data_IF_285731604684
#
_entry.id   IF_285731604684
#
_cell.length_a   1.000
_cell.length_b   1.000
_cell.length_c   1.000
_cell.angle_alpha   90.00
_cell.angle_beta   90.00
_cell.angle_gamma   90.00
#
_symmetry.space_group_name_H-M   'P 1'
#
loop_
_entity.id
_entity.type
_entity.pdbx_description
1 polymer ?
#
# COMPACT_ATOMS: atom_id res chain seq x y z
N UNK A 1 17.36 -4.93 15.25
CA UNK A 1 17.67 -3.80 14.34
C UNK A 1 16.52 -3.53 14.23
N UNK A 2 16.26 -2.11 13.67
CA UNK A 2 15.59 -1.58 13.24
C UNK A 2 14.23 -2.07 12.11
N UNK A 3 13.16 -2.51 13.29
CA UNK A 3 11.66 -2.41 12.94
C UNK A 3 11.13 -0.85 12.48
N UNK A 4 11.64 -0.73 11.42
CA UNK A 4 10.92 0.46 10.81
C UNK A 4 9.39 -0.09 9.93
N UNK A 5 8.28 -0.13 10.55
CA UNK A 5 7.04 -0.30 10.02
C UNK A 5 6.93 1.19 8.93
N UNK A 6 6.90 1.05 7.63
CA UNK A 6 7.02 2.13 6.61
C UNK A 6 5.13 2.18 6.18
N UNK A 7 4.54 3.08 6.62
CA UNK A 7 2.73 3.40 6.61
C UNK A 7 2.69 4.50 5.47
N UNK A 8 2.68 4.27 4.38
CA UNK A 8 2.61 5.14 3.73
C UNK A 8 1.02 4.88 2.85
N UNK A 9 0.16 5.38 2.85
CA UNK A 9 -1.54 4.92 2.21
C UNK A 9 -1.41 5.54 1.12
N UNK A 10 -2.15 5.25 -0.25
CA UNK A 10 -2.64 5.86 -1.23
C UNK A 10 -3.88 6.43 -0.94
N UNK A 11 -4.45 6.08 -0.31
CA UNK A 11 -6.25 6.03 0.42
C UNK A 11 -6.17 7.77 0.75
N UNK A 12 -4.55 8.09 1.32
CA UNK A 12 -4.98 9.71 1.92
C UNK A 12 -4.73 10.42 0.77
N UNK A 13 -4.21 10.67 -0.55
CA UNK A 13 -3.79 11.30 -1.39
C UNK A 13 -5.86 10.95 -2.57
N UNK A 14 -6.71 10.13 -1.92
CA UNK A 14 -7.66 10.10 -2.11
C UNK A 14 -8.90 10.43 -2.11
N UNK A 15 -8.58 10.53 -0.26
CA UNK A 15 -9.26 11.57 0.45
C UNK A 15 -9.19 12.80 0.19
N UNK A 16 -8.17 13.21 -0.57
CA UNK A 16 -7.99 14.72 -0.91
C UNK A 16 -8.53 13.69 -2.45
N UNK A 17 -9.80 14.33 -2.59
CA UNK A 17 -10.61 14.11 -3.25
C UNK A 17 -11.51 15.44 -3.81
N UNK A 18 -10.29 16.16 -4.49
CA UNK A 18 -10.89 17.43 -5.19
C UNK A 18 -12.36 17.38 -6.10
N UNK A 19 -13.17 16.69 -6.10
CA UNK A 19 -14.28 16.84 -6.38
C UNK A 19 -15.15 17.42 -5.26
N UNK A 20 -14.13 17.42 -4.04
CA UNK A 20 -14.81 18.22 -2.72
C UNK A 20 -14.06 19.70 -3.15
N UNK A 21 -15.17 20.78 -3.58
CA UNK A 21 -14.42 22.30 -4.09
C UNK A 21 -13.55 23.07 -3.29
N UNK A 22 -13.06 22.66 -2.18
CA UNK A 22 -12.36 22.97 -1.13
C UNK A 22 -11.38 22.21 0.11
N UNK A 23 -10.20 22.16 -0.48
CA UNK A 23 -8.62 21.85 -0.07
C UNK A 23 -8.10 22.90 0.62
N UNK A 24 -8.00 23.02 1.92
CA UNK A 24 -7.26 24.20 2.99
C UNK A 24 -5.60 23.69 3.13
N UNK A 25 -5.58 24.76 3.68
CA UNK A 25 -4.17 24.96 4.02
C UNK A 25 -3.71 23.64 5.22
N UNK A 26 -5.08 23.59 6.09
CA UNK A 26 -4.66 22.54 7.63
C UNK A 26 -4.84 21.19 7.39
N UNK A 27 -5.05 20.77 5.85
CA UNK A 27 -5.59 19.99 5.33
C UNK A 27 -4.41 19.17 5.13
N UNK A 28 -3.41 20.05 4.20
CA UNK A 28 -2.14 19.96 3.97
C UNK A 28 -1.13 19.59 5.19
N UNK A 29 -1.32 20.40 6.31
CA UNK A 29 -0.85 20.36 7.69
C UNK A 29 -1.13 19.34 8.33
N UNK A 30 -2.48 18.53 8.25
CA UNK A 30 -2.55 17.09 8.87
C UNK A 30 -1.66 16.11 7.92
N UNK A 31 -1.74 15.86 6.21
CA UNK A 31 -0.98 15.19 5.73
C UNK A 31 0.64 15.41 6.28
N UNK A 32 1.31 16.62 6.50
CA UNK A 32 2.57 16.85 6.33
C UNK A 32 2.96 16.41 8.40
N UNK A 33 2.16 16.51 9.05
CA UNK A 33 1.95 15.88 9.92
C UNK A 33 2.38 14.37 10.27
N UNK A 34 1.56 14.23 9.47
CA UNK A 34 1.42 11.96 9.68
C UNK A 34 2.84 11.73 9.01
N UNK A 35 3.21 12.51 7.53
CA UNK A 35 4.08 12.17 6.56
C UNK A 35 5.55 12.26 7.45
N UNK A 36 5.39 13.17 8.38
CA UNK A 36 6.69 13.17 9.39
C UNK A 36 7.01 11.91 10.00
N UNK A 37 6.34 10.79 9.93
CA UNK A 37 6.53 9.71 10.81
C UNK A 37 7.73 8.62 9.74
N UNK A 38 7.46 9.40 8.57
CA UNK A 38 8.14 8.72 7.19
C UNK A 38 9.89 9.21 7.13
N UNK A 39 10.28 10.43 7.87
CA UNK A 39 11.71 11.06 7.70
C UNK A 39 12.84 10.24 7.09
N UNK A 40 12.75 9.08 7.83
CA UNK A 40 13.54 7.73 7.04
C UNK A 40 13.26 7.31 5.40
N UNK A 41 12.11 7.53 4.56
CA UNK A 41 11.59 7.16 4.23
C UNK A 41 12.92 7.63 2.78
N UNK A 42 13.57 6.99 1.13
CA UNK A 42 14.32 7.84 0.62
C UNK A 42 13.64 9.00 0.10
N UNK A 43 12.00 8.72 -0.35
CA UNK A 43 10.89 9.72 -0.88
C UNK A 43 10.47 10.61 0.18
N UNK A 44 11.01 11.27 1.25
CA UNK A 44 10.63 11.79 2.29
C UNK A 44 10.55 13.28 1.77
N UNK A 45 11.88 13.35 1.52
CA UNK A 45 12.27 14.85 0.88
C UNK A 45 11.16 15.38 -0.41
N UNK A 46 11.05 13.99 -1.52
CA UNK A 46 10.49 14.58 -2.64
C UNK A 46 8.84 15.03 -2.36
N UNK A 47 8.50 13.69 -1.45
CA UNK A 47 6.63 13.95 -1.05
C UNK A 47 6.45 14.98 -0.26
N UNK A 48 7.38 15.86 0.44
CA UNK A 48 7.65 16.57 1.39
C UNK A 48 7.15 17.93 0.69
N UNK A 49 8.33 18.27 -0.12
CA UNK A 49 8.53 19.41 -1.41
C UNK A 49 6.97 19.39 -2.09
N UNK A 50 6.33 18.21 -2.78
CA UNK A 50 5.34 18.34 -2.98
C UNK A 50 4.02 18.60 -2.25
N UNK A 51 4.40 18.08 -1.31
CA UNK A 51 3.32 18.95 -0.20
C UNK A 51 3.41 20.29 0.20
N UNK A 52 4.85 20.76 0.22
CA UNK A 52 4.96 22.38 0.17
C UNK A 52 4.14 23.13 -1.01
N UNK A 53 4.59 22.14 -2.00
CA UNK A 53 4.14 23.12 -3.68
C UNK A 53 2.57 22.86 -3.62
N UNK A 54 1.86 22.06 -2.85
CA UNK A 54 0.60 22.18 -2.73
C UNK A 54 0.15 23.17 -2.04
N UNK A 55 0.34 23.47 -0.89
CA UNK A 55 0.65 24.22 0.60
C UNK A 55 0.65 26.01 -0.23
N UNK A 56 1.77 26.14 -1.23
CA UNK A 56 1.67 27.15 -2.01
C UNK A 56 0.91 27.39 -2.98
N UNK A 57 0.11 26.02 -3.49
CA UNK A 57 -0.84 26.53 -4.94
C UNK A 57 -2.36 27.01 -3.85
N UNK A 58 -2.35 26.42 -2.78
CA UNK A 58 -3.61 26.98 -2.06
C UNK A 58 -3.61 28.45 -1.64
N UNK A 59 -1.88 28.93 -1.54
CA UNK A 59 -2.10 30.40 -0.64
C UNK A 59 -2.10 31.19 -2.14
N UNK A 60 -1.60 30.82 -2.89
CA UNK A 60 -1.08 31.70 -4.28
C UNK A 60 -2.15 31.99 -5.37
N UNK A 61 -2.92 30.64 -5.78
CA UNK A 61 -3.51 30.39 -7.03
C UNK A 61 -5.04 30.79 -6.15
N UNK A 62 -5.94 30.96 -7.48
CA UNK A 62 -7.50 31.20 -6.68
C UNK A 62 -8.27 30.85 -8.10
N UNK A 63 -9.55 29.83 -7.76
CA UNK A 63 -10.46 29.14 -8.81
C UNK A 63 -9.97 28.65 -9.64
N UNK A 64 -10.32 28.49 -11.29
CA UNK A 64 -9.44 26.95 -11.92
C UNK A 64 -8.46 27.24 -11.65
N UNK A 65 -7.53 28.30 -11.40
CA UNK A 65 -6.16 28.14 -12.01
C UNK A 65 -5.61 27.26 -10.61
N UNK A 66 -6.19 27.51 -9.34
CA UNK A 66 -6.13 26.85 -8.42
C UNK A 66 -6.25 25.09 -8.44
N UNK A 67 -7.17 25.00 -9.20
CA UNK A 67 -7.68 23.99 -9.46
C UNK A 67 -6.61 22.81 -9.78
N UNK A 68 -6.17 23.68 -11.33
CA UNK A 68 -5.49 22.75 -12.13
C UNK A 68 -4.02 22.73 -11.19
N UNK A 69 -3.24 22.92 -10.73
CA UNK A 69 -2.01 23.46 -10.36
C UNK A 69 -2.12 22.15 -9.20
N UNK A 70 -2.97 22.54 -8.49
CA UNK A 70 -2.93 21.32 -6.94
C UNK A 70 -3.35 20.05 -7.78
N UNK A 71 -4.29 19.58 -8.67
CA UNK A 71 -4.83 18.11 -9.30
C UNK A 71 -3.40 18.15 -10.48
N UNK A 72 -2.46 18.77 -10.61
CA UNK A 72 -1.25 18.59 -11.64
C UNK A 72 -0.23 17.92 -10.32
N UNK A 73 -0.17 18.82 -8.82
CA UNK A 73 0.81 18.41 -8.13
C UNK A 73 0.35 17.12 -7.35
N UNK A 74 -1.07 16.99 -6.93
CA UNK A 74 -1.29 15.59 -6.51
C UNK A 74 -1.36 14.55 -7.50
N UNK A 75 -1.45 14.63 -8.52
CA UNK A 75 -0.93 13.71 -9.78
C UNK A 75 -0.24 13.14 -9.64
N UNK A 76 1.37 13.96 -9.56
CA UNK A 76 2.85 13.54 -9.12
C UNK A 76 3.07 12.83 -7.56
N UNK A 77 2.36 13.35 -7.36
CA UNK A 77 2.44 12.62 -5.87
C UNK A 77 2.09 11.70 -5.72
N UNK A 78 0.87 11.23 -6.46
CA UNK A 78 0.39 10.06 -6.64
C UNK A 78 1.03 8.85 -7.62
N UNK A 79 2.00 9.65 -8.60
CA UNK A 79 2.21 8.34 -9.17
C UNK A 79 3.58 8.03 -8.36
N UNK A 80 4.51 9.04 -7.67
CA UNK A 80 5.69 9.05 -6.42
C UNK A 80 5.50 7.68 -5.90
N UNK A 81 4.14 7.98 -4.81
CA UNK A 81 3.66 6.82 -3.99
C UNK A 81 3.40 5.39 -4.69
N UNK A 82 3.02 5.58 -6.21
CA UNK A 82 2.79 4.21 -6.45
C UNK A 82 4.07 3.77 -6.75
N UNK A 83 5.16 4.31 -7.33
CA UNK A 83 6.68 4.05 -7.62
C UNK A 83 7.27 3.53 -6.35
N UNK A 84 7.11 4.24 -5.22
CA UNK A 84 7.83 3.75 -3.92
C UNK A 84 7.28 2.34 -3.82
N UNK A 85 5.95 2.14 -3.40
CA UNK A 85 5.23 0.74 -3.18
C UNK A 85 5.86 -0.23 -4.11
N UNK A 86 5.65 -0.04 -5.38
CA UNK A 86 6.47 -0.94 -6.79
C UNK A 86 7.57 -1.72 -5.56
N UNK A 87 8.92 -0.62 -5.71
CA UNK A 87 9.82 -0.97 -4.84
C UNK A 87 10.04 -1.35 -4.38
N UNK A 88 8.86 -1.24 -2.95
CA UNK A 88 8.86 -2.16 -1.57
C UNK A 88 9.11 -3.54 -2.28
N UNK A 89 7.28 -3.55 -3.23
CA UNK A 89 7.12 -5.15 -3.66
C UNK A 89 8.47 -6.04 -4.39
N UNK A 90 8.61 -5.08 -5.35
CA UNK A 90 9.97 -5.52 -6.11
C UNK A 90 11.03 -6.31 -4.92
N UNK A 91 11.82 -5.83 -4.15
CA UNK A 91 12.62 -5.93 -3.09
C UNK A 91 11.96 -6.99 -2.14
N UNK A 92 10.76 -7.29 -1.65
CA UNK A 92 10.35 -8.30 -1.26
C UNK A 92 9.87 -9.07 -1.93
N UNK A 93 9.58 -9.61 -2.96
CA UNK A 93 9.43 -10.54 -3.92
C UNK A 93 11.06 -11.01 -4.51
N UNK A 94 12.07 -10.55 -4.85
CA UNK A 94 13.33 -11.05 -4.57
C UNK A 94 14.14 -11.39 -3.48
N UNK A 95 13.47 -10.54 -2.46
CA UNK A 95 13.91 -11.37 -0.87
C UNK A 95 13.31 -12.88 -0.96
N UNK A 96 11.81 -13.04 -0.90
CA UNK A 96 10.97 -14.43 -0.87
C UNK A 96 11.79 -15.62 -1.49
N UNK A 97 12.11 -14.96 -2.79
CA UNK A 97 12.74 -16.02 -3.85
C UNK A 97 14.59 -16.47 -3.70
N UNK A 98 14.74 -15.86 -2.57
CA UNK A 98 15.98 -16.28 -1.76
C UNK A 98 15.70 -17.01 -0.58
N UNK A 99 14.54 -17.49 -0.05
CA UNK A 99 14.09 -18.31 0.87
C UNK A 99 13.08 -19.09 0.85
N UNK A 100 13.16 -20.83 1.66
CA UNK A 100 12.09 -21.40 1.12
C UNK A 100 10.72 -21.47 2.30
N UNK A 101 10.04 -19.81 2.25
CA UNK A 101 8.78 -19.99 2.55
C UNK A 101 7.68 -20.43 1.06
N UNK A 102 7.35 -21.25 1.69
CA UNK A 102 6.31 -21.61 0.57
C UNK A 102 4.66 -21.51 1.35
N UNK A 103 4.59 -21.36 2.62
CA UNK A 103 3.09 -21.43 3.22
C UNK A 103 3.03 -19.98 3.52
N UNK A 104 1.86 -19.26 3.50
CA UNK A 104 1.52 -18.39 3.80
C UNK A 104 -0.17 -18.54 4.58
N UNK A 105 -0.39 -17.29 5.37
CA UNK A 105 -1.81 -17.46 6.29
C UNK A 105 -2.03 -15.91 6.61
N UNK A 106 -3.04 -15.73 6.75
CA UNK A 106 -4.22 -15.05 6.76
C UNK A 106 -3.69 -14.86 8.79
N UNK A 107 -3.13 -14.20 9.50
CA UNK A 107 -2.71 -14.46 11.10
C UNK A 107 -4.08 -13.52 11.54
N UNK A 108 -4.22 -12.31 10.89
CA UNK A 108 -5.27 -11.63 11.87
C UNK A 108 -5.63 -10.31 10.84
N UNK A 109 -6.94 -10.21 11.47
CA UNK A 109 -7.64 -9.00 11.20
C UNK A 109 -7.28 -7.80 12.04
N UNK A 110 -7.12 -6.44 11.63
CA UNK A 110 -7.16 -5.52 12.96
C UNK A 110 -7.34 -4.27 12.89
N UNK A 111 -8.79 -3.32 12.83
CA UNK A 111 -9.35 -2.55 12.19
C UNK A 111 -9.70 -2.73 10.88
N UNK A 112 -8.56 -1.89 10.39
CA UNK A 112 -8.27 -1.92 8.72
C UNK A 112 -7.10 -2.43 8.41
N UNK A 113 -6.56 -3.45 8.96
CA UNK A 113 -5.33 -3.71 8.51
C UNK A 113 -5.71 -5.54 8.22
N UNK A 114 -4.81 -5.98 7.25
CA UNK A 114 -4.54 -7.59 6.73
C UNK A 114 -3.64 -7.54 7.52
N UNK A 115 -3.25 -8.97 8.53
CA UNK A 115 -1.94 -9.52 8.63
C UNK A 115 -1.59 -10.91 8.26
N UNK A 116 -0.81 -10.68 7.19
CA UNK A 116 -0.87 -12.33 6.82
C UNK A 116 1.24 -12.90 7.13
N UNK A 117 0.79 -13.40 7.22
CA UNK A 117 2.23 -14.47 7.99
C UNK A 117 2.84 -15.72 6.60
N UNK A 118 4.03 -15.34 6.76
CA UNK A 118 4.80 -16.74 5.83
C UNK A 118 5.84 -17.27 6.57
N UNK A 119 5.81 -18.76 6.59
CA UNK A 119 6.78 -19.78 6.84
C UNK A 119 7.30 -21.01 5.77
N UNK A 120 8.14 -21.47 6.27
CA UNK A 120 8.46 -23.03 5.67
C UNK A 120 7.82 -24.10 6.27
N UNK A 121 7.50 -23.51 7.92
CA UNK A 121 6.64 -24.77 8.76
C UNK A 121 5.46 -23.58 9.78
N UNK A 122 4.85 -23.59 9.46
CA UNK A 122 3.73 -22.95 9.78
C UNK A 122 2.98 -23.16 10.89
N UNK A 123 3.83 -24.24 11.35
CA UNK A 123 2.97 -25.08 12.60
C UNK A 123 3.64 -24.48 14.22
N UNK A 124 4.84 -23.86 13.87
CA UNK A 124 5.18 -23.91 14.92
C UNK A 124 5.84 -21.86 14.81
N UNK A 125 6.34 -21.26 14.19
CA UNK A 125 6.49 -20.44 13.88
C UNK A 125 6.38 -19.52 12.23
N UNK A 126 6.89 -18.56 12.43
CA UNK A 126 6.76 -17.62 10.85
C UNK A 126 7.89 -16.54 10.93
N UNK A 127 8.60 -15.87 9.56
CA UNK A 127 9.79 -15.80 9.55
C UNK A 127 9.30 -14.23 8.82
N UNK A 128 7.70 -14.13 8.25
CA UNK A 128 7.61 -12.98 7.80
C UNK A 128 6.14 -12.39 7.84
N UNK A 129 6.34 -11.18 8.30
CA UNK A 129 4.99 -11.01 8.33
C UNK A 129 4.93 -10.00 7.33
N UNK A 130 3.58 -9.76 6.50
CA UNK A 130 3.30 -9.04 5.46
C UNK A 130 1.99 -8.01 6.20
N UNK A 131 1.96 -7.13 6.07
CA UNK A 131 1.00 -6.12 6.93
C UNK A 131 0.13 -5.38 5.42
N UNK A 132 -1.12 -5.70 5.66
CA UNK A 132 -1.77 -4.72 4.28
C UNK A 132 -2.59 -3.99 5.05
N UNK A 133 -2.50 -2.58 5.16
CA UNK A 133 -3.10 -1.02 5.67
C UNK A 133 -3.85 -0.50 5.01
N UNK A 134 -4.99 -0.01 5.52
CA UNK A 134 -6.56 0.66 4.72
C UNK A 134 -6.59 -0.65 3.50
N UNK A 135 -7.25 -1.37 4.73
CA UNK A 135 -7.82 -2.77 3.60
C UNK A 135 -9.13 -2.79 3.24
N UNK A 136 -9.59 -2.37 2.06
CA UNK A 136 -10.93 -1.93 1.02
C UNK A 136 -11.94 -3.14 1.06
N UNK A 137 -11.08 -3.90 0.12
CA UNK A 137 -11.66 -5.12 0.11
C UNK A 137 -10.85 -6.56 -0.06
N UNK A 138 -11.57 -7.83 0.41
CA UNK A 138 -10.68 -9.19 0.35
C UNK A 138 -11.69 -10.23 -0.08
N UNK A 139 -11.02 -10.72 -1.51
CA UNK A 139 -11.48 -11.86 -2.04
C UNK A 139 -10.60 -12.89 -1.64
N UNK A 140 -10.45 -13.68 -0.56
CA UNK A 140 -9.49 -14.52 0.02
C UNK A 140 -10.34 -15.22 1.21
N UNK A 141 -9.80 -16.80 0.48
CA UNK A 141 -10.54 -17.81 1.70
C UNK A 141 -9.21 -17.32 3.31
N UNK A 142 -10.30 -17.75 3.93
CA UNK A 142 -9.59 -17.40 5.69
C UNK A 142 -8.71 -18.18 5.52
N UNK A 143 -8.55 -19.99 5.31
CA UNK A 143 -7.63 -20.64 6.05
C UNK A 143 -7.21 -21.16 4.38
N UNK A 144 -5.83 -20.67 3.31
CA UNK A 144 -5.47 -21.14 2.13
C UNK A 144 -4.29 -21.11 2.80
N UNK A 145 -2.99 -22.00 2.11
CA UNK A 145 -1.85 -22.05 1.88
C UNK A 145 -1.88 -21.01 0.41
N UNK A 146 -0.54 -20.44 -0.09
CA UNK A 146 -0.58 -20.09 -1.27
C UNK A 146 1.26 -20.56 -1.08
N UNK A 147 1.46 -21.03 -2.52
CA UNK A 147 1.96 -21.36 -3.34
C UNK A 147 3.45 -20.27 -3.33
N UNK A 148 2.53 -19.27 -3.55
CA UNK A 148 3.25 -17.65 -3.98
C UNK A 148 2.02 -16.80 -4.09
N UNK A 149 2.74 -15.69 -3.32
CA UNK A 149 2.53 -14.21 -3.15
C UNK A 149 2.62 -13.31 -4.48
N UNK A 150 2.13 -13.32 -5.72
CA UNK A 150 2.27 -12.46 -6.13
C UNK A 150 1.88 -10.97 -6.38
N UNK A 151 2.25 -10.19 -5.58
CA UNK A 151 1.70 -8.34 -5.47
C UNK A 151 2.12 -8.16 -6.94
N UNK A 152 0.74 -7.42 -7.34
CA UNK A 152 0.79 -6.91 -8.20
C UNK A 152 0.76 -4.98 -8.17
N UNK A 153 1.53 -4.75 -8.65
CA UNK A 153 1.56 -3.04 -8.53
C UNK A 153 0.60 -2.27 -9.35
N UNK A 154 -0.10 -1.48 -8.84
CA UNK A 154 -0.92 -0.22 -9.85
C UNK A 154 -0.59 -0.28 -11.27
N UNK A 155 0.37 -0.91 -11.66
CA UNK A 155 0.99 -0.79 -13.25
C UNK A 155 0.68 -1.83 -14.50
N UNK A 156 0.08 -2.84 -13.74
CA UNK A 156 0.21 -4.30 -14.44
C UNK A 156 -1.11 -4.42 -14.96
N UNK A 157 -1.11 -4.49 -16.44
CA UNK A 157 -2.12 -4.72 -16.85
C UNK A 157 -3.26 -6.30 -17.20
N UNK A 158 -3.86 -6.34 -15.35
CA UNK A 158 -3.98 -7.88 -15.14
C UNK A 158 -5.43 -7.44 -16.26
N UNK A 159 -5.61 -7.85 -17.45
CA UNK A 159 -6.78 -7.64 -18.28
C UNK A 159 -8.24 -8.32 -17.77
N UNK A 160 -7.72 -9.29 -16.78
CA UNK A 160 -8.71 -10.28 -16.01
C UNK A 160 -9.49 -9.29 -14.41
N UNK A 161 -9.01 -8.56 -14.21
CA UNK A 161 -9.67 -7.53 -12.68
C UNK A 161 -10.94 -7.58 -12.97
N UNK A 162 -11.74 -7.98 -12.22
CA UNK A 162 -13.19 -7.56 -12.34
C UNK A 162 -13.27 -6.40 -12.18
N UNK A 163 -14.67 -5.79 -12.48
CA UNK A 163 -14.94 -4.53 -13.23
C UNK A 163 -14.92 -3.16 -11.89
N UNK A 164 -15.03 -4.06 -10.69
CA UNK A 164 -15.21 -3.09 -9.21
C UNK A 164 -14.13 -3.34 -8.95
N UNK A 165 -12.81 -3.78 -9.49
CA UNK A 165 -11.44 -3.64 -8.90
C UNK A 165 -10.80 -2.75 -10.14
N UNK A 166 -11.04 -2.89 -11.21
CA UNK A 166 -10.60 -1.44 -11.98
C UNK A 166 -11.17 -0.32 -11.23
N UNK A 167 -12.02 -0.11 -11.38
CA UNK A 167 -13.10 1.56 -10.86
C UNK A 167 -12.53 1.70 -9.47
N UNK A 168 -10.76 1.03 -8.80
CA UNK A 168 -10.78 1.43 -7.65
C UNK A 168 -8.89 1.31 -7.89
N UNK A 169 -8.64 1.46 -9.26
CA UNK A 169 -7.09 0.90 -9.41
C UNK A 169 -6.09 2.44 -9.43
N UNK A 170 -7.03 3.36 -9.50
CA UNK A 170 -6.55 4.63 -9.50
C UNK A 170 -6.27 5.28 -8.19
N UNK A 171 -6.62 4.27 -6.89
CA UNK A 171 -7.40 4.40 -5.51
C UNK A 171 -6.08 3.76 -4.79
N UNK A 172 -6.21 2.12 -5.02
CA UNK A 172 -5.78 1.39 -4.18
C UNK A 172 -4.83 0.39 -4.57
N UNK A 173 -3.93 -0.50 -3.76
CA UNK A 173 -3.17 -1.31 -4.21
C UNK A 173 -4.14 -2.56 -4.57
N UNK A 174 -3.38 -3.35 -5.40
CA UNK A 174 -4.00 -4.46 -5.46
C UNK A 174 -3.04 -5.34 -5.09
N UNK A 175 -3.28 -6.22 -4.06
CA UNK A 175 -2.62 -7.53 -4.03
C UNK A 175 -3.70 -9.02 -4.91
N UNK A 176 -2.65 -9.27 -5.26
CA UNK A 176 -2.84 -10.66 -6.10
C UNK A 176 -2.47 -12.12 -5.14
N UNK A 177 -3.42 -12.94 -4.98
CA UNK A 177 -2.45 -14.49 -4.61
C UNK A 177 -3.23 -15.32 -5.21
N UNK A 178 -2.57 -16.26 -5.91
CA UNK A 178 -2.53 -17.24 -6.82
C UNK A 178 -2.64 -18.38 -6.18
N UNK A 179 -3.10 -19.26 -5.86
CA UNK A 179 -2.86 -20.36 -5.99
C UNK A 179 -2.67 -21.44 -6.98
N UNK A 180 -1.58 -22.41 -6.72
CA UNK A 180 -1.22 -22.93 -8.19
C UNK A 180 -2.04 -24.41 -8.58
N UNK A 181 -2.61 -24.67 -7.18
CA UNK A 181 -3.79 -25.82 -7.52
C UNK A 181 -5.15 -25.17 -7.93
N UNK A 182 -5.79 -24.35 -7.40
CA UNK A 182 -6.76 -23.92 -7.83
C UNK A 182 -7.36 -23.27 -9.00
N UNK A 183 -6.45 -22.30 -9.42
CA UNK A 183 -6.51 -21.47 -10.25
C UNK A 183 -7.41 -20.03 -10.22
N UNK A 184 -7.81 -20.43 -8.85
CA UNK A 184 -8.33 -19.37 -7.79
C UNK A 184 -7.91 -17.78 -7.88
N UNK A 185 -8.15 -16.47 -8.59
CA UNK A 185 -7.36 -15.30 -8.65
C UNK A 185 -8.13 -14.93 -6.89
N UNK A 186 -7.35 -14.51 -6.18
CA UNK A 186 -7.91 -13.94 -5.10
C UNK A 186 -7.43 -12.55 -4.58
N UNK A 187 -8.19 -11.65 -4.30
CA UNK A 187 -7.63 -10.50 -4.46
C UNK A 187 -7.66 -9.27 -3.21
N UNK A 188 -6.90 -8.75 -2.73
CA UNK A 188 -7.12 -7.97 -1.60
C UNK A 188 -6.95 -6.47 -2.07
N UNK A 189 -7.69 -5.45 -1.72
CA UNK A 189 -7.53 -4.16 -2.48
C UNK A 189 -7.11 -3.51 -0.69
N UNK A 190 -5.93 -3.06 -0.86
CA UNK A 190 -5.52 -2.18 0.43
C UNK A 190 -4.48 -0.92 0.05
N UNK A 191 -4.34 0.08 1.16
CA UNK A 191 -3.90 1.42 0.68
C UNK A 191 -2.22 1.60 0.69
N UNK A 192 -1.57 0.50 1.62
CA UNK A 192 -0.06 0.56 1.50
C UNK A 192 0.21 -1.15 2.28
N UNK A 193 1.09 -1.43 2.06
CA UNK A 193 1.96 -2.59 2.42
C UNK A 193 3.11 -2.31 3.27
N UNK A 194 3.03 -3.10 4.37
CA UNK A 194 5.01 -3.41 5.52
C UNK A 194 5.10 -4.61 5.64
N UNK A 195 6.49 -4.55 5.54
CA UNK A 195 6.99 -6.07 5.96
C UNK A 195 7.80 -6.06 7.68
N UNK A 196 8.22 -6.86 8.19
CA UNK A 196 8.36 -7.46 8.79
C UNK A 196 8.94 -9.16 8.72
N UNK A 197 10.59 -8.93 9.02
CA UNK A 197 10.99 -10.05 8.72
C UNK A 197 11.67 -10.71 10.52
N UNK A 198 11.72 -11.63 10.83
CA UNK A 198 12.55 -12.14 11.21
C UNK A 198 11.71 -13.81 12.27
N UNK A 199 12.21 -14.21 13.31
CA UNK A 199 11.39 -15.71 13.39
C UNK A 199 10.75 -15.62 14.69
N UNK A 200 9.60 -15.85 14.47
CA UNK A 200 8.82 -15.51 15.50
C UNK A 200 7.70 -16.85 15.95
N UNK A 201 7.35 -17.26 17.05
CA UNK A 201 6.66 -18.08 17.30
C UNK A 201 5.15 -17.53 17.89
N UNK A 202 4.51 -18.19 17.74
CA UNK A 202 2.93 -18.53 17.44
C UNK A 202 2.53 -17.57 19.20
N UNK A 203 2.47 -16.84 19.37
CA UNK A 203 1.69 -16.46 20.64
C UNK A 203 0.53 -17.48 21.21
N UNK A 204 0.87 -18.13 21.82
CA UNK A 204 -0.30 -19.20 22.52
C UNK A 204 -0.94 -18.00 23.67
#
# INVERSE_FOLDING_TARGET
>A
MENNIFVFTMSRFNHIDFNRKHIDVDDIKEIKKEYKNYEKSMYYNDVTNILEDIENAILNFKGEKRYYEINKLCGNAKQMVKYQINCKIDNFSKKIQQTNISDYYIYKIDSENLHIVGSFDLSYYYEVEIVLHGVEFISCPTYTSFDFIKIIGTNDNIKELPDFIKNNEDKSIIFFMEDEFSQCKNFIVASDISFKWGLKHWNK
#
